data_IF_439059237725
#
_entry.id   IF_439059237725
#
_cell.length_a   1.000
_cell.length_b   1.000
_cell.length_c   1.000
_cell.angle_alpha   90.00
_cell.angle_beta   90.00
_cell.angle_gamma   90.00
#
_symmetry.space_group_name_H-M   'P 1'
#
loop_
_entity.id
_entity.type
_entity.pdbx_description
1 polymer ?
#
# COMPACT_ATOMS: atom_id res chain seq x y z
N UNK A 1 -24.26 -49.06 -12.01
CA UNK A 1 -24.71 -47.83 -12.84
C UNK A 1 -26.28 -47.30 -12.12
N UNK A 2 -26.29 -46.51 -11.53
CA UNK A 2 -27.52 -46.10 -10.92
C UNK A 2 -27.64 -45.22 -9.94
N UNK A 3 -26.25 -44.26 -9.59
CA UNK A 3 -25.68 -43.16 -8.82
C UNK A 3 -25.39 -42.08 -9.91
N UNK A 4 -25.19 -42.15 -11.09
CA UNK A 4 -24.59 -41.03 -12.29
C UNK A 4 -25.32 -39.67 -12.63
N UNK A 5 -26.93 -39.55 -11.84
CA UNK A 5 -27.94 -38.29 -12.46
C UNK A 5 -28.36 -37.76 -11.17
N UNK A 6 -27.22 -37.60 -10.38
CA UNK A 6 -27.50 -36.53 -9.43
C UNK A 6 -27.37 -35.03 -10.05
N UNK A 7 -28.70 -34.60 -10.17
CA UNK A 7 -28.66 -33.28 -11.05
C UNK A 7 -28.31 -32.30 -9.87
N UNK A 8 -27.27 -31.36 -10.34
CA UNK A 8 -26.45 -30.41 -8.80
C UNK A 8 -27.23 -29.69 -8.13
N UNK A 9 -27.12 -29.58 -6.92
CA UNK A 9 -28.21 -28.91 -6.34
C UNK A 9 -27.34 -27.58 -6.42
N UNK A 10 -28.37 -26.47 -7.31
CA UNK A 10 -28.32 -25.11 -7.35
C UNK A 10 -29.62 -24.32 -7.40
N UNK A 11 -29.26 -23.33 -6.27
CA UNK A 11 -30.55 -21.99 -6.64
C UNK A 11 -30.93 -21.79 -8.13
N UNK A 12 -29.71 -21.69 -9.01
CA UNK A 12 -30.02 -20.87 -10.09
C UNK A 12 -30.66 -22.21 -11.25
N UNK A 13 -30.70 -23.44 -10.95
CA UNK A 13 -31.34 -24.45 -11.46
C UNK A 13 -32.47 -24.71 -10.80
N UNK A 14 -32.79 -24.33 -9.98
CA UNK A 14 -34.50 -24.71 -9.22
C UNK A 14 -35.26 -24.22 -10.01
N UNK A 15 -37.06 -24.44 -9.55
CA UNK A 15 -37.96 -23.77 -9.85
C UNK A 15 -38.24 -22.80 -9.07
N UNK A 16 -38.68 -22.18 -9.11
CA UNK A 16 -38.84 -20.86 -8.17
C UNK A 16 -39.95 -21.08 -7.19
N UNK A 17 -41.09 -22.12 -7.65
CA UNK A 17 -42.37 -22.77 -6.28
C UNK A 17 -41.85 -23.74 -5.49
N UNK A 18 -40.56 -24.18 -5.84
CA UNK A 18 -39.98 -25.04 -4.90
C UNK A 18 -40.06 -24.91 -3.72
N UNK A 19 -40.70 -25.87 -2.52
CA UNK A 19 -40.52 -25.33 -1.33
C UNK A 19 -39.51 -24.84 -0.60
N UNK A 20 -38.22 -25.87 -1.08
CA UNK A 20 -36.65 -25.71 -0.32
C UNK A 20 -36.09 -24.52 -1.16
N UNK A 21 -36.39 -24.00 -2.35
CA UNK A 21 -35.86 -22.86 -2.61
C UNK A 21 -36.70 -21.37 -1.82
N UNK A 22 -37.85 -21.68 -1.61
CA UNK A 22 -39.11 -20.61 -1.12
C UNK A 22 -38.51 -20.70 0.46
N UNK A 23 -37.85 -21.94 1.44
CA UNK A 23 -37.53 -21.42 2.23
C UNK A 23 -35.98 -21.32 2.63
N UNK A 24 -35.28 -21.17 1.69
CA UNK A 24 -33.88 -20.75 1.48
C UNK A 24 -33.90 -19.51 1.11
N UNK A 25 -35.04 -18.97 0.87
CA UNK A 25 -35.06 -17.39 -0.14
C UNK A 25 -35.41 -16.40 1.44
N UNK A 26 -35.97 -17.53 2.12
CA UNK A 26 -36.65 -17.22 3.77
C UNK A 26 -35.64 -16.76 4.94
N UNK A 27 -34.67 -17.87 4.69
CA UNK A 27 -33.66 -18.09 5.51
C UNK A 27 -33.00 -16.24 4.80
N UNK A 28 -32.41 -16.12 3.64
CA UNK A 28 -31.43 -14.81 3.25
C UNK A 28 -32.30 -14.11 3.51
N UNK A 29 -33.60 -13.69 3.64
CA UNK A 29 -34.60 -12.53 3.96
C UNK A 29 -34.60 -12.21 5.51
N UNK A 30 -34.19 -13.28 6.33
CA UNK A 30 -34.47 -13.39 7.65
C UNK A 30 -32.83 -12.71 8.44
N UNK A 31 -31.80 -13.41 7.61
CA UNK A 31 -30.37 -12.85 8.02
C UNK A 31 -30.43 -10.95 7.08
N UNK A 32 -31.05 -10.74 6.28
CA UNK A 32 -31.04 -9.10 5.81
C UNK A 32 -31.71 -7.83 6.73
N UNK A 33 -33.04 -9.33 7.57
CA UNK A 33 -33.57 -8.36 8.43
C UNK A 33 -33.17 -8.38 9.76
N UNK A 34 -31.92 -9.30 10.32
CA UNK A 34 -31.18 -9.20 11.22
C UNK A 34 -30.18 -7.91 11.31
N UNK A 35 -29.55 -8.19 10.13
CA UNK A 35 -28.50 -6.70 9.83
C UNK A 35 -28.84 -5.38 9.46
N UNK A 36 -30.60 -5.23 9.15
CA UNK A 36 -30.64 -4.16 8.47
C UNK A 36 -31.60 -3.46 10.42
N UNK A 37 -31.91 -4.28 11.24
CA UNK A 37 -32.60 -3.97 12.78
C UNK A 37 -31.67 -3.82 13.50
N UNK A 38 -30.24 -4.34 13.28
CA UNK A 38 -28.61 -3.84 13.71
C UNK A 38 -28.38 -2.48 13.10
N UNK A 39 -28.41 -2.31 12.48
CA UNK A 39 -28.49 -0.89 11.53
C UNK A 39 -28.62 0.15 11.84
N UNK A 40 -28.56 0.57 13.16
CA UNK A 40 -29.52 1.95 13.17
C UNK A 40 -28.40 3.41 12.52
N UNK A 41 -28.93 3.73 11.65
CA UNK A 41 -28.05 4.42 10.60
C UNK A 41 -26.37 4.84 10.27
N UNK A 42 -26.04 4.78 11.29
CA UNK A 42 -24.91 4.68 11.09
C UNK A 42 -23.36 3.71 12.51
N UNK A 43 -24.63 2.89 12.96
CA UNK A 43 -23.55 2.15 13.90
C UNK A 43 -22.81 0.57 13.15
N UNK A 44 -23.87 -0.10 12.06
CA UNK A 44 -23.30 -1.20 11.58
C UNK A 44 -21.74 -0.74 10.36
N UNK A 45 -22.09 0.78 10.20
CA UNK A 45 -21.11 0.92 9.01
C UNK A 45 -19.57 1.08 10.10
N UNK A 46 -19.66 1.00 11.27
CA UNK A 46 -18.24 1.26 11.89
C UNK A 46 -17.96 -0.52 12.39
N UNK A 47 -16.78 -0.81 11.69
CA UNK A 47 -16.15 -2.10 11.70
C UNK A 47 -16.21 -3.03 13.25
N UNK A 48 -15.83 -1.93 14.30
CA UNK A 48 -16.09 -2.55 15.39
C UNK A 48 -17.36 -2.92 16.27
N UNK A 49 -18.64 -2.52 15.59
CA UNK A 49 -19.97 -2.82 16.32
C UNK A 49 -20.22 -4.43 15.13
N UNK A 50 -19.66 -4.37 14.06
CA UNK A 50 -19.49 -5.71 13.93
C UNK A 50 -18.80 -6.49 13.94
N UNK A 51 -17.55 -6.69 14.54
CA UNK A 51 -17.04 -7.20 15.63
C UNK A 51 -17.82 -7.77 17.19
N UNK A 52 -18.05 -6.81 17.58
CA UNK A 52 -18.58 -6.77 18.58
C UNK A 52 -20.05 -8.00 18.80
N UNK A 53 -20.62 -7.75 17.39
CA UNK A 53 -22.11 -8.49 16.99
C UNK A 53 -21.69 -9.59 16.84
N UNK A 54 -20.32 -10.12 15.61
CA UNK A 54 -20.08 -11.55 15.91
C UNK A 54 -19.44 -12.04 17.12
N UNK A 55 -18.48 -11.44 18.20
CA UNK A 55 -18.10 -12.00 19.41
C UNK A 55 -19.43 -12.50 19.87
N UNK A 56 -20.59 -11.63 20.24
CA UNK A 56 -21.59 -12.01 20.97
C UNK A 56 -22.23 -13.35 20.61
N UNK A 57 -22.17 -13.10 18.98
CA UNK A 57 -22.68 -14.73 18.36
C UNK A 57 -21.46 -15.50 18.56
N UNK A 58 -20.47 -15.51 18.92
CA UNK A 58 -19.36 -16.68 18.92
C UNK A 58 -19.94 -16.65 20.77
N UNK A 59 -20.07 -16.31 21.52
CA UNK A 59 -20.54 -17.05 22.85
C UNK A 59 -21.83 -17.89 23.13
N UNK A 60 -23.01 -17.25 22.17
CA UNK A 60 -24.03 -18.33 22.03
C UNK A 60 -23.74 -19.26 21.23
N UNK A 61 -22.88 -19.75 20.40
CA UNK A 61 -22.70 -20.85 19.98
C UNK A 61 -22.27 -21.67 20.50
N UNK A 62 -20.85 -21.01 21.61
CA UNK A 62 -19.95 -21.86 22.39
C UNK A 62 -21.85 -22.68 23.49
N UNK A 63 -21.95 -21.69 23.49
CA UNK A 63 -23.25 -23.03 24.63
C UNK A 63 -23.63 -23.36 23.98
N UNK A 64 -24.26 -23.52 22.69
CA UNK A 64 -24.73 -23.98 21.48
C UNK A 64 -24.03 -25.26 20.83
N UNK A 65 -22.65 -25.31 21.41
CA UNK A 65 -21.86 -26.50 21.05
C UNK A 65 -21.51 -27.38 22.31
N UNK A 66 -21.83 -26.93 23.04
CA UNK A 66 -21.56 -27.39 24.70
C UNK A 66 -20.58 -27.06 25.36
N UNK A 67 -19.26 -26.10 24.72
CA UNK A 67 -18.69 -25.65 25.02
C UNK A 67 -18.04 -25.07 26.57
N UNK A 68 -19.50 -24.56 26.89
CA UNK A 68 -19.88 -23.12 28.02
C UNK A 68 -21.16 -23.70 29.02
N UNK A 69 -21.19 -23.19 30.02
CA UNK A 69 -22.44 -23.57 30.63
C UNK A 69 -23.51 -22.49 29.94
N UNK A 70 -24.51 -22.98 30.11
CA UNK A 70 -26.12 -22.30 29.72
C UNK A 70 -25.95 -20.81 30.01
N UNK A 71 -26.55 -20.16 29.17
CA UNK A 71 -27.03 -18.72 28.90
C UNK A 71 -28.44 -18.75 29.72
N UNK A 72 -28.21 -17.94 31.03
CA UNK A 72 -29.72 -18.37 31.67
C UNK A 72 -30.27 -17.01 30.76
N UNK A 73 -29.95 -15.36 31.11
CA UNK A 73 -30.19 -14.13 30.70
C UNK A 73 -29.48 -13.44 29.82
N UNK A 74 -29.66 -12.24 29.63
CA UNK A 74 -28.61 -11.21 29.02
C UNK A 74 -27.55 -10.84 29.98
N UNK A 75 -28.04 -10.73 31.28
CA UNK A 75 -26.75 -9.82 32.18
C UNK A 75 -25.66 -11.31 32.23
N UNK A 76 -25.96 -12.44 31.81
CA UNK A 76 -24.93 -13.73 32.06
C UNK A 76 -24.22 -13.59 30.87
N UNK A 77 -24.89 -13.43 29.69
CA UNK A 77 -24.13 -12.80 28.35
C UNK A 77 -23.18 -11.67 28.70
N UNK A 78 -23.61 -10.50 29.26
CA UNK A 78 -22.62 -9.45 29.11
C UNK A 78 -21.85 -9.92 30.06
N UNK A 79 -21.76 -10.37 31.21
CA UNK A 79 -20.44 -10.66 32.22
C UNK A 79 -19.93 -11.69 31.26
N UNK A 80 -20.11 -12.82 30.40
CA UNK A 80 -19.26 -13.71 29.87
C UNK A 80 -18.41 -12.86 28.76
N UNK A 81 -19.53 -11.80 27.61
CA UNK A 81 -18.77 -11.04 26.98
C UNK A 81 -17.11 -10.17 27.75
N UNK A 82 -17.64 -9.60 28.81
CA UNK A 82 -16.46 -8.91 29.47
C UNK A 82 -15.63 -9.95 30.20
N UNK A 83 -15.82 -11.06 30.48
CA UNK A 83 -14.67 -12.11 30.80
C UNK A 83 -13.80 -12.39 29.79
N UNK A 84 -14.40 -12.52 28.61
CA UNK A 84 -14.08 -13.24 27.52
C UNK A 84 -13.11 -12.37 26.46
N UNK A 85 -13.50 -10.98 26.45
CA UNK A 85 -13.09 -10.21 25.71
C UNK A 85 -12.48 -8.99 26.05
N UNK A 86 -12.93 -8.34 27.59
CA UNK A 86 -12.36 -7.31 27.82
C UNK A 86 -13.31 -6.73 28.23
N UNK A 87 -12.72 -5.16 28.64
CA UNK A 87 -14.10 -3.64 28.87
C UNK A 87 -14.12 -3.26 27.60
N UNK A 88 -15.42 -3.25 27.44
CA UNK A 88 -15.99 -2.25 26.09
C UNK A 88 -17.19 -1.59 26.56
N UNK A 89 -17.00 -0.20 26.54
CA UNK A 89 -16.99 0.89 26.94
C UNK A 89 -18.78 1.08 26.40
N UNK A 90 -19.02 0.73 24.99
CA UNK A 90 -20.05 0.67 24.14
C UNK A 90 -21.29 -0.81 24.26
N UNK A 91 -20.45 -1.81 24.64
CA UNK A 91 -21.09 -2.95 25.46
C UNK A 91 -21.87 -2.69 26.52
N UNK A 92 -23.47 -2.58 26.39
CA UNK A 92 -24.13 -2.44 27.53
C UNK A 92 -25.06 -3.17 27.83
N UNK A 93 -25.80 -3.57 29.04
CA UNK A 93 -26.58 -4.59 29.15
C UNK A 93 -27.82 -4.41 28.32
N UNK A 94 -28.27 -2.95 27.82
CA UNK A 94 -29.62 -2.30 26.91
C UNK A 94 -28.76 -3.06 25.67
N UNK A 95 -27.74 -3.15 25.13
CA UNK A 95 -27.15 -3.60 23.77
C UNK A 95 -27.65 -5.02 23.68
N UNK A 96 -26.86 -5.99 25.01
CA UNK A 96 -26.94 -7.17 24.89
C UNK A 96 -28.69 -7.70 24.97
N UNK A 97 -29.67 -6.54 24.92
CA UNK A 97 -30.91 -6.85 25.39
C UNK A 97 -31.28 -6.73 24.09
N UNK A 98 -31.11 -5.68 23.44
CA UNK A 98 -31.51 -5.25 21.98
C UNK A 98 -31.03 -6.13 21.00
N UNK A 99 -29.83 -6.86 21.21
CA UNK A 99 -29.50 -7.72 20.37
C UNK A 99 -30.06 -9.12 20.10
N UNK A 100 -30.20 -9.36 22.02
CA UNK A 100 -31.16 -10.64 22.19
C UNK A 100 -32.49 -10.83 20.95
N UNK A 101 -33.01 -9.56 21.37
CA UNK A 101 -34.29 -9.48 21.01
C UNK A 101 -34.56 -9.40 19.80
N UNK A 102 -33.61 -8.72 18.99
CA UNK A 102 -33.45 -8.93 16.92
C UNK A 102 -33.09 -10.01 16.82
N UNK A 103 -32.52 -10.82 17.75
CA UNK A 103 -32.15 -12.62 17.26
C UNK A 103 -33.21 -13.30 17.70
N UNK A 104 -33.71 -12.99 18.23
CA UNK A 104 -35.14 -13.64 18.37
C UNK A 104 -36.11 -13.24 17.43
N UNK A 105 -36.66 -12.18 17.14
CA UNK A 105 -37.57 -11.46 15.91
C UNK A 105 -37.14 -12.51 14.87
N UNK A 106 -36.04 -12.67 14.88
CA UNK A 106 -35.68 -13.19 13.57
C UNK A 106 -35.36 -14.67 13.10
N UNK A 107 -35.79 -15.59 14.72
CA UNK A 107 -35.69 -16.91 14.86
C UNK A 107 -34.22 -17.73 14.70
N UNK A 108 -33.25 -16.69 15.22
CA UNK A 108 -32.16 -17.44 15.29
C UNK A 108 -31.83 -17.77 16.77
N UNK A 109 -32.54 -17.19 18.06
CA UNK A 109 -32.74 -17.63 19.28
C UNK A 109 -33.83 -17.82 19.58
N UNK A 110 -33.45 -18.15 20.31
CA UNK A 110 -35.09 -18.69 21.06
C UNK A 110 -34.92 -17.97 22.95
N UNK A 111 -35.40 -17.55 23.36
CA UNK A 111 -35.11 -17.18 24.40
C UNK A 111 -36.59 -17.85 25.29
N UNK A 112 -35.98 -18.29 26.60
CA UNK A 112 -37.00 -19.21 27.70
C UNK A 112 -37.12 -18.07 28.63
N UNK A 113 -37.70 -18.33 30.15
CA UNK A 113 -37.65 -18.04 31.26
C UNK A 113 -36.29 -18.26 31.66
N UNK A 114 -35.49 -19.24 31.44
CA UNK A 114 -34.13 -20.34 32.14
C UNK A 114 -33.33 -20.06 31.24
N UNK A 115 -33.15 -19.67 29.75
CA UNK A 115 -32.28 -20.03 28.96
C UNK A 115 -32.13 -19.25 27.44
N UNK A 116 -31.24 -18.98 27.29
CA UNK A 116 -30.97 -18.34 25.73
C UNK A 116 -30.27 -19.38 24.99
N UNK A 117 -30.98 -20.13 23.89
CA UNK A 117 -30.42 -21.01 23.14
C UNK A 117 -30.55 -20.57 21.69
N UNK A 118 -29.04 -20.86 20.72
CA UNK A 118 -29.32 -20.77 19.30
C UNK A 118 -30.49 -21.84 18.56
N UNK A 119 -31.01 -21.38 17.61
CA UNK A 119 -31.81 -22.02 17.11
C UNK A 119 -31.38 -22.34 15.26
N UNK A 120 -31.62 -23.25 14.56
CA UNK A 120 -30.59 -24.22 13.60
C UNK A 120 -30.51 -23.36 12.47
N UNK A 121 -31.44 -22.14 12.34
CA UNK A 121 -31.03 -21.21 11.17
C UNK A 121 -29.99 -19.94 11.73
N UNK A 122 -30.20 -19.87 13.21
CA UNK A 122 -28.43 -19.11 13.92
C UNK A 122 -27.56 -19.76 13.93
N UNK A 123 -27.55 -20.87 13.92
CA UNK A 123 -26.58 -21.55 14.05
C UNK A 123 -25.80 -21.87 12.60
N UNK A 124 -26.51 -21.74 10.94
CA UNK A 124 -26.41 -22.22 10.31
C UNK A 124 -25.68 -20.95 9.90
N UNK A 125 -26.41 -19.39 9.61
CA UNK A 125 -26.39 -18.31 9.97
C UNK A 125 -25.10 -17.64 10.06
N UNK A 126 -24.88 -18.07 11.39
CA UNK A 126 -23.27 -18.09 12.23
C UNK A 126 -22.35 -18.22 11.88
N UNK A 127 -22.49 -19.95 11.53
CA UNK A 127 -21.13 -20.55 10.72
C UNK A 127 -20.49 -19.90 9.43
N UNK A 128 -21.60 -19.57 8.63
CA UNK A 128 -21.33 -18.61 7.72
C UNK A 128 -20.83 -17.11 7.48
N UNK A 129 -21.29 -16.74 8.63
CA UNK A 129 -21.02 -15.52 9.00
C UNK A 129 -19.19 -15.17 9.22
N UNK A 130 -18.82 -16.44 10.67
CA UNK A 130 -17.58 -16.15 11.13
C UNK A 130 -16.81 -16.67 9.88
N UNK A 131 -17.39 -17.61 9.28
CA UNK A 131 -16.25 -18.14 8.00
C UNK A 131 -16.09 -17.05 7.16
N UNK A 132 -16.91 -16.51 7.01
CA UNK A 132 -16.99 -14.72 6.22
C UNK A 132 -15.91 -13.88 6.40
N UNK A 133 -16.17 -13.97 7.75
CA UNK A 133 -15.32 -12.90 8.81
C UNK A 133 -13.87 -13.50 8.86
N UNK A 134 -13.31 -14.53 9.09
CA UNK A 134 -12.39 -15.63 9.21
C UNK A 134 -11.60 -15.45 7.55
N UNK A 135 -12.67 -15.68 6.59
CA UNK A 135 -11.65 -15.91 5.14
C UNK A 135 -11.28 -14.47 4.62
N UNK A 136 -11.95 -13.24 5.00
CA UNK A 136 -11.98 -12.07 5.10
C UNK A 136 -10.32 -11.56 5.62
N UNK A 137 -10.20 -11.95 6.58
CA UNK A 137 -9.46 -12.06 8.35
C UNK A 137 -7.94 -12.36 6.95
N UNK A 138 -8.26 -13.33 6.97
CA UNK A 138 -6.90 -14.40 6.24
C UNK A 138 -6.64 -13.48 4.93
N UNK A 139 -7.57 -13.50 4.37
CA UNK A 139 -7.61 -12.59 3.16
C UNK A 139 -6.34 -10.91 3.15
N UNK A 140 -6.45 -10.20 4.33
CA UNK A 140 -6.19 -9.06 4.53
C UNK A 140 -4.99 -8.88 5.21
N UNK A 141 -4.56 -10.09 6.12
CA UNK A 141 -3.29 -10.72 6.39
C UNK A 141 -2.01 -11.03 5.30
N UNK A 142 -2.40 -11.25 4.23
CA UNK A 142 -1.64 -11.42 3.15
C UNK A 142 -1.11 -10.05 2.40
N UNK A 143 -0.06 -9.47 1.60
CA UNK A 143 0.22 -9.45 0.63
C UNK A 143 -0.60 -9.17 -0.60
N UNK A 144 -0.35 -8.51 -1.41
CA UNK A 144 -1.61 -8.37 -2.53
C UNK A 144 -1.40 -10.03 -3.63
N UNK A 145 -0.15 -10.24 -3.99
CA UNK A 145 -0.09 -11.27 -5.10
C UNK A 145 -0.17 -12.59 -3.48
N UNK A 146 -0.49 -12.18 -2.50
CA UNK A 146 -0.33 -13.27 -1.93
C UNK A 146 -2.15 -13.59 -1.82
N UNK A 147 -2.44 -12.82 -1.71
CA UNK A 147 -4.45 -12.37 -1.58
C UNK A 147 -4.60 -13.03 -2.18
N UNK A 148 -4.68 -12.99 -3.87
CA UNK A 148 -4.94 -13.85 -4.97
C UNK A 148 -4.50 -15.29 -5.02
N UNK A 149 -3.78 -15.78 -4.53
CA UNK A 149 -3.43 -16.91 -4.21
C UNK A 149 -4.08 -17.66 -3.04
N UNK A 150 -3.96 -16.72 -1.91
CA UNK A 150 -5.17 -17.54 -0.97
C UNK A 150 -6.20 -17.45 -1.01
N UNK A 151 -7.26 -16.87 -2.00
CA UNK A 151 -8.75 -16.75 -2.92
C UNK A 151 -8.59 -18.06 -3.55
N UNK A 152 -7.59 -18.22 -4.42
CA UNK A 152 -7.59 -19.38 -5.52
C UNK A 152 -7.75 -20.98 -4.20
N UNK A 153 -7.13 -20.79 -3.39
CA UNK A 153 -6.34 -21.74 -2.49
C UNK A 153 -8.33 -22.05 -1.74
N UNK A 154 -8.67 -20.59 -1.56
CA UNK A 154 -10.07 -21.44 -0.81
C UNK A 154 -11.14 -21.28 -1.74
N UNK A 155 -11.47 -21.16 -3.26
CA UNK A 155 -11.91 -21.47 -4.35
C UNK A 155 -11.90 -23.21 -4.45
N UNK A 156 -10.58 -23.51 -4.35
CA UNK A 156 -10.00 -25.07 -4.89
C UNK A 156 -10.63 -25.87 -3.11
N UNK A 157 -10.74 -25.31 -2.21
CA UNK A 157 -11.14 -25.66 -1.07
C UNK A 157 -12.56 -26.06 -0.90
N UNK A 158 -13.63 -24.76 -1.51
CA UNK A 158 -14.71 -24.50 -0.87
C UNK A 158 -15.88 -25.61 -2.38
N UNK A 159 -14.85 -25.98 -3.61
CA UNK A 159 -14.80 -26.87 -4.95
C UNK A 159 -14.72 -28.37 -3.96
N UNK A 160 -14.07 -28.56 -3.28
CA UNK A 160 -13.49 -29.93 -2.82
C UNK A 160 -14.87 -29.95 -1.44
N UNK A 161 -15.18 -28.85 -0.81
CA UNK A 161 -16.63 -29.80 -0.16
C UNK A 161 -17.88 -29.48 -0.74
N UNK A 162 -17.88 -29.18 -1.48
CA UNK A 162 -18.94 -28.59 -1.82
C UNK A 162 -19.71 -28.82 -3.09
N UNK A 163 -18.81 -28.30 -4.76
CA UNK A 163 -18.80 -29.50 -5.83
C UNK A 163 -18.77 -30.22 -5.97
N UNK A 164 -17.63 -31.33 -5.39
CA UNK A 164 -18.01 -33.07 -5.17
C UNK A 164 -18.99 -33.70 -4.60
N UNK A 165 -19.71 -32.85 -4.10
CA UNK A 165 -20.97 -33.34 -3.42
C UNK A 165 -21.86 -32.99 -4.08
N UNK A 166 -22.05 -32.44 -5.30
CA UNK A 166 -23.18 -32.14 -6.01
C UNK A 166 -23.81 -31.02 -5.83
N UNK A 167 -23.25 -30.05 -4.74
CA UNK A 167 -24.13 -29.06 -4.36
C UNK A 167 -22.87 -27.59 -5.25
N UNK A 168 -23.15 -26.95 -6.25
CA UNK A 168 -22.66 -26.60 -6.92
C UNK A 168 -23.04 -25.27 -6.39
N UNK A 169 -21.71 -24.35 -5.99
CA UNK A 169 -21.54 -22.91 -5.89
C UNK A 169 -21.32 -22.07 -6.90
N UNK A 170 -21.16 -22.43 -8.42
CA UNK A 170 -21.19 -21.43 -9.20
C UNK A 170 -19.79 -22.30 -9.97
N UNK A 171 -18.88 -21.12 -10.70
CA UNK A 171 -17.96 -21.35 -11.78
C UNK A 171 -16.57 -21.16 -10.74
N UNK A 172 -16.61 -22.29 -9.73
CA UNK A 172 -15.32 -22.22 -8.85
C UNK A 172 -13.68 -22.86 -9.46
N UNK A 173 -14.16 -23.77 -10.16
CA UNK A 173 -13.35 -23.77 -10.88
C UNK A 173 -11.92 -22.64 -11.91
N UNK A 174 -13.14 -21.83 -12.01
CA UNK A 174 -12.82 -20.86 -13.63
C UNK A 174 -12.27 -19.79 -12.38
N UNK A 175 -13.08 -19.05 -11.23
CA UNK A 175 -12.73 -18.04 -10.33
C UNK A 175 -11.14 -18.16 -9.70
N UNK A 176 -11.20 -19.71 -9.64
CA UNK A 176 -9.49 -19.88 -9.16
C UNK A 176 -8.50 -19.84 -10.05
N UNK A 177 -8.84 -20.30 -11.58
CA UNK A 177 -7.87 -20.43 -12.66
C UNK A 177 -8.10 -18.76 -12.44
N UNK A 178 -8.64 -17.63 -12.68
CA UNK A 178 -8.87 -16.47 -12.61
C UNK A 178 -7.77 -15.92 -11.84
N UNK A 179 -8.07 -16.05 -9.87
CA UNK A 179 -7.09 -15.51 -9.49
C UNK A 179 -5.85 -15.64 -9.12
N UNK A 180 -5.47 -17.85 -10.21
CA UNK A 180 -3.99 -17.37 -10.40
C UNK A 180 -4.09 -16.73 -11.26
N UNK A 181 -4.39 -16.26 -12.77
CA UNK A 181 -4.09 -15.17 -13.45
C UNK A 181 -3.33 -14.01 -13.45
N UNK A 182 -4.22 -13.73 -11.81
CA UNK A 182 -4.28 -12.00 -11.57
C UNK A 182 -2.99 -12.19 -10.94
N UNK A 183 -3.06 -13.28 -10.12
CA UNK A 183 -1.84 -13.52 -9.15
C UNK A 183 -0.35 -13.40 -9.69
N UNK A 184 -0.30 -14.48 -10.91
CA UNK A 184 0.84 -14.18 -11.62
C UNK A 184 1.23 -12.95 -12.50
N UNK A 185 0.12 -11.33 -13.18
CA UNK A 185 0.32 -10.60 -13.11
C UNK A 185 1.02 -9.96 -12.56
N UNK A 186 0.27 -9.81 -10.83
CA UNK A 186 1.07 -9.08 -10.01
C UNK A 186 2.23 -9.41 -10.09
N UNK A 187 2.72 -10.65 -9.25
CA UNK A 187 3.98 -11.20 -9.46
C UNK A 187 4.95 -10.56 -10.26
N UNK A 188 4.59 -10.44 -11.72
CA UNK A 188 5.69 -10.14 -12.90
C UNK A 188 5.95 -8.59 -12.88
N UNK A 189 4.93 -7.79 -12.89
CA UNK A 189 4.59 -6.35 -12.30
C UNK A 189 5.46 -6.09 -10.76
N UNK A 190 5.30 -6.94 -9.91
CA UNK A 190 6.24 -6.14 -9.12
C UNK A 190 7.48 -7.18 -8.66
N UNK A 191 8.06 -7.78 -9.74
CA UNK A 191 8.87 -8.77 -9.12
C UNK A 191 10.53 -7.90 -9.19
N UNK A 192 10.63 -6.20 -9.73
CA UNK A 192 11.78 -5.68 -9.81
C UNK A 192 11.54 -4.90 -8.06
N UNK A 193 10.04 -4.77 -7.56
CA UNK A 193 10.05 -4.60 -6.05
C UNK A 193 10.79 -5.65 -5.66
N UNK A 194 10.70 -6.86 -5.34
CA UNK A 194 10.48 -7.83 -4.67
C UNK A 194 12.49 -8.10 -4.86
N UNK A 195 13.07 -7.62 -5.53
CA UNK A 195 14.20 -7.87 -5.92
C UNK A 195 15.38 -6.88 -5.37
N UNK A 196 14.29 -5.56 -5.27
CA UNK A 196 14.72 -4.23 -4.35
C UNK A 196 14.80 -4.38 -2.70
N UNK A 197 13.36 -5.30 -2.46
CA UNK A 197 13.63 -5.31 -1.13
C UNK A 197 14.36 -6.37 -0.21
N UNK A 198 14.97 -6.19 0.39
CA UNK A 198 16.54 -7.08 1.46
C UNK A 198 15.78 -7.82 1.78
N UNK A 199 14.22 -8.16 2.36
CA UNK A 199 13.65 -9.17 2.96
C UNK A 199 12.47 -9.89 2.05
N UNK A 200 12.27 -9.88 0.45
CA UNK A 200 11.57 -10.13 -0.46
C UNK A 200 11.83 -11.87 -0.07
N UNK A 201 12.74 -12.57 -0.07
CA UNK A 201 13.14 -13.59 0.01
C UNK A 201 11.77 -14.35 0.73
N UNK A 202 11.14 -14.68 1.98
CA UNK A 202 10.27 -15.11 3.06
C UNK A 202 9.48 -15.00 2.15
N UNK A 203 8.48 -13.67 1.59
CA UNK A 203 7.84 -13.53 1.29
C UNK A 203 7.33 -14.30 -0.34
N UNK A 204 8.20 -14.13 -1.39
CA UNK A 204 8.37 -15.16 -2.80
C UNK A 204 8.05 -16.61 -2.28
N UNK A 205 9.19 -17.19 -1.17
CA UNK A 205 8.74 -18.66 -1.02
C UNK A 205 7.24 -18.45 -0.20
N UNK A 206 6.99 -17.50 0.39
CA UNK A 206 5.25 -18.12 0.45
C UNK A 206 4.29 -18.37 -0.48
N UNK A 207 4.88 -17.34 -1.53
CA UNK A 207 4.29 -17.31 -3.06
C UNK A 207 4.26 -18.32 -3.91
N UNK A 208 5.34 -18.96 -3.45
CA UNK A 208 6.07 -20.33 -4.53
C UNK A 208 5.23 -21.98 -3.49
N UNK A 209 5.40 -21.83 -2.45
CA UNK A 209 4.75 -22.80 -1.78
C UNK A 209 3.06 -23.06 -1.77
N UNK A 210 2.62 -21.73 -1.88
CA UNK A 210 1.24 -21.59 -2.40
C UNK A 210 0.75 -21.70 -3.68
N UNK A 211 1.71 -21.51 -4.54
CA UNK A 211 1.82 -21.85 -6.25
C UNK A 211 1.20 -23.46 -6.24
N UNK A 212 2.61 -23.90 -5.98
CA UNK A 212 2.64 -25.45 -5.74
C UNK A 212 1.66 -25.99 -4.77
N UNK A 213 1.09 -25.54 -4.03
CA UNK A 213 0.16 -26.22 -3.57
C UNK A 213 -1.54 -25.75 -4.54
N UNK A 214 -1.40 -25.03 -4.97
CA UNK A 214 -2.48 -24.95 -5.95
C UNK A 214 -2.29 -25.53 -7.07
N UNK A 215 -1.18 -25.93 -7.17
CA UNK A 215 -0.87 -26.95 -8.91
C UNK A 215 -1.37 -28.59 -8.51
N UNK A 216 -1.17 -28.89 -7.20
CA UNK A 216 -1.59 -30.21 -6.93
C UNK A 216 -3.22 -30.12 -6.84
N UNK A 217 -3.70 -29.03 -6.41
CA UNK A 217 -5.41 -29.24 -6.38
C UNK A 217 -5.79 -28.97 -7.29
N UNK A 218 -5.34 -27.56 -8.53
CA UNK A 218 -5.71 -27.79 -9.78
C UNK A 218 -5.73 -29.16 -10.53
N UNK A 219 -5.07 -29.77 -10.17
CA UNK A 219 -4.38 -31.08 -11.17
C UNK A 219 -5.68 -31.93 -11.02
N UNK A 220 -5.98 -32.76 -9.45
CA UNK A 220 -6.84 -32.91 -8.67
C UNK A 220 -8.50 -32.78 -9.48
N UNK A 221 -8.38 -31.56 -9.33
CA UNK A 221 -9.95 -30.78 -9.51
C UNK A 221 -10.02 -31.05 -11.21
N UNK A 222 -9.09 -30.92 -12.03
CA UNK A 222 -9.03 -31.04 -13.55
C UNK A 222 -9.69 -32.14 -13.87
N UNK A 223 -9.12 -33.27 -13.08
CA UNK A 223 -8.43 -34.77 -13.44
C UNK A 223 -10.57 -35.50 -12.69
N UNK A 224 -11.34 -34.67 -11.99
CA UNK A 224 -12.92 -34.98 -11.62
C UNK A 224 -13.54 -34.54 -12.62
N UNK A 225 -13.67 -33.35 -13.09
CA UNK A 225 -14.17 -33.00 -14.41
C UNK A 225 -13.63 -33.19 -15.71
N UNK A 226 -12.60 -34.09 -15.73
CA UNK A 226 -12.83 -35.18 -17.09
C UNK A 226 -14.05 -35.97 -17.07
N UNK A 227 -14.83 -36.06 -16.32
CA UNK A 227 -16.25 -37.17 -16.38
C UNK A 227 -17.09 -36.45 -16.50
N UNK A 228 -17.60 -35.15 -16.87
CA UNK A 228 -18.31 -34.63 -16.77
C UNK A 228 -18.83 -34.30 -18.74
N UNK A 229 -19.83 -34.71 -19.37
CA UNK A 229 -20.31 -34.49 -20.83
C UNK A 229 -19.83 -32.98 -21.48
N UNK A 230 -18.97 -32.29 -20.82
CA UNK A 230 -19.40 -30.92 -21.32
C UNK A 230 -17.73 -30.33 -21.50
N UNK A 231 -16.93 -31.62 -22.45
CA UNK A 231 -15.44 -31.86 -23.31
C UNK A 231 -15.21 -29.71 -23.68
N UNK A 232 -15.85 -29.05 -24.15
CA UNK A 232 -15.35 -28.23 -24.97
C UNK A 232 -15.19 -27.19 -24.31
N UNK A 233 -16.41 -26.70 -23.69
CA UNK A 233 -15.92 -26.24 -23.20
C UNK A 233 -14.73 -25.74 -21.58
N UNK A 234 -15.05 -27.08 -20.96
CA UNK A 234 -13.68 -27.32 -20.37
C UNK A 234 -12.57 -27.67 -20.65
N UNK A 235 -12.27 -28.06 -22.21
CA UNK A 235 -10.83 -27.99 -22.54
C UNK A 235 -9.96 -26.25 -22.39
N UNK A 236 -11.06 -25.43 -22.85
CA UNK A 236 -10.48 -24.22 -23.03
C UNK A 236 -10.07 -23.81 -21.27
N UNK A 237 -10.74 -24.25 -20.67
CA UNK A 237 -10.47 -23.76 -18.91
C UNK A 237 -9.23 -24.58 -18.44
N UNK A 238 -9.17 -26.11 -18.54
CA UNK A 238 -7.83 -26.73 -18.29
C UNK A 238 -6.57 -25.95 -19.37
N UNK A 239 -6.75 -26.23 -20.37
CA UNK A 239 -5.67 -25.17 -21.20
C UNK A 239 -4.80 -23.99 -19.89
N UNK A 240 -6.06 -22.54 -20.07
CA UNK A 240 -5.92 -21.97 -19.36
C UNK A 240 -4.96 -22.50 -18.05
N UNK A 241 -5.74 -22.91 -16.92
CA UNK A 241 -5.56 -23.49 -15.71
C UNK A 241 -4.23 -23.87 -15.80
N UNK A 242 -3.54 -24.46 -16.21
CA UNK A 242 -2.55 -25.09 -16.46
C UNK A 242 -1.36 -24.69 -17.07
N UNK A 243 -2.10 -23.70 -18.09
CA UNK A 243 -0.96 -22.58 -18.61
C UNK A 243 -0.46 -21.76 -16.97
N UNK A 244 -1.09 -21.34 -16.87
CA UNK A 244 -1.38 -20.39 -15.61
C UNK A 244 -0.56 -21.03 -14.41
N UNK A 245 -0.92 -21.78 -14.13
CA UNK A 245 0.16 -22.68 -12.77
C UNK A 245 1.76 -22.75 -13.33
N UNK A 246 1.35 -23.41 -14.69
CA UNK A 246 2.78 -23.54 -15.20
C UNK A 246 4.05 -22.41 -15.28
N UNK A 247 3.22 -21.28 -15.77
CA UNK A 247 3.86 -19.67 -15.43
C UNK A 247 4.31 -19.74 -14.28
N UNK A 248 3.27 -19.39 -13.39
CA UNK A 248 3.20 -18.89 -12.09
C UNK A 248 4.41 -19.48 -11.24
N UNK A 249 4.42 -20.71 -11.40
CA UNK A 249 5.36 -21.73 -10.57
C UNK A 249 6.94 -21.49 -11.36
N UNK A 250 6.81 -21.14 -12.05
CA UNK A 250 8.07 -20.87 -13.05
C UNK A 250 8.93 -19.23 -12.70
N UNK A 251 7.72 -18.35 -12.94
CA UNK A 251 8.33 -16.79 -12.29
C UNK A 251 8.68 -16.96 -10.72
N UNK A 252 7.87 -17.26 -10.37
CA UNK A 252 8.02 -17.82 -8.25
C UNK A 252 9.72 -18.03 -8.33
N UNK A 253 9.47 -19.32 -9.09
CA UNK A 253 11.38 -20.04 -8.99
C UNK A 253 11.81 -19.04 -9.29
N UNK A 254 11.66 -18.76 -10.59
CA UNK A 254 13.10 -17.73 -11.40
C UNK A 254 13.24 -16.64 -10.58
N UNK A 255 12.42 -15.64 -9.78
CA UNK A 255 12.39 -14.65 -8.95
C UNK A 255 13.29 -15.18 -7.62
N UNK A 256 12.60 -16.25 -7.10
CA UNK A 256 13.69 -16.73 -5.92
C UNK A 256 15.26 -16.75 -6.25
N UNK A 257 15.54 -17.55 -7.41
CA UNK A 257 17.02 -18.02 -7.97
C UNK A 257 17.39 -16.63 -8.44
N UNK A 258 16.88 -15.58 -8.69
CA UNK A 258 17.55 -14.29 -9.05
C UNK A 258 17.87 -13.31 -7.68
N UNK A 259 16.79 -13.47 -6.41
CA UNK A 259 17.41 -13.21 -5.25
C UNK A 259 18.75 -13.77 -4.94
N UNK A 260 18.63 -15.40 -4.79
CA UNK A 260 19.28 -15.74 -3.98
C UNK A 260 20.74 -15.64 -5.32
N UNK A 261 20.88 -15.01 -6.55
CA UNK A 261 21.73 -14.83 -7.10
C UNK A 261 22.78 -13.90 -6.43
N UNK A 262 21.40 -12.58 -6.58
CA UNK A 262 22.05 -11.30 -6.06
C UNK A 262 22.57 -11.93 -4.83
N UNK A 263 22.09 -11.94 -3.86
CA UNK A 263 22.63 -12.14 -2.22
C UNK A 263 24.04 -12.96 -2.39
N UNK A 264 24.01 -13.76 -3.69
CA UNK A 264 25.45 -14.39 -3.32
C UNK A 264 26.91 -13.74 -4.16
N UNK A 265 26.09 -12.80 -5.55
CA UNK A 265 27.04 -11.81 -6.26
C UNK A 265 27.27 -10.69 -4.79
N UNK A 266 26.99 -10.93 -4.23
CA UNK A 266 27.14 -9.35 -2.89
C UNK A 266 29.14 -10.26 -1.80
N UNK A 267 28.61 -11.77 -1.79
CA UNK A 267 29.37 -12.55 -1.15
C UNK A 267 30.42 -12.93 -2.17
N UNK A 268 30.89 -12.89 -3.17
CA UNK A 268 31.75 -13.32 -4.36
C UNK A 268 32.87 -12.28 -4.36
N UNK A 269 33.90 -13.00 -4.02
CA UNK A 269 35.25 -12.09 -4.78
C UNK A 269 35.44 -11.78 -6.09
N UNK A 270 35.76 -10.36 -5.93
CA UNK A 270 36.08 -9.88 -7.76
C UNK A 270 37.06 -11.31 -8.79
N UNK A 271 36.26 -11.32 -9.73
CA UNK A 271 37.05 -12.54 -10.74
C UNK A 271 38.06 -11.98 -11.39
N UNK A 272 39.30 -12.32 -11.48
CA UNK A 272 40.72 -11.39 -11.75
C UNK A 272 40.18 -11.66 -13.26
N UNK A 273 39.63 -12.87 -14.01
CA UNK A 273 39.70 -13.79 -15.52
C UNK A 273 37.79 -13.60 -16.19
N UNK A 274 38.17 -12.87 -17.38
CA UNK A 274 36.68 -13.25 -17.68
C UNK A 274 36.73 -14.15 -18.65
N UNK A 275 35.76 -15.21 -19.16
CA UNK A 275 35.53 -15.70 -20.11
C UNK A 275 34.69 -15.78 -20.90
N UNK A 276 35.53 -14.89 -21.99
CA UNK A 276 34.53 -13.95 -23.59
C UNK A 276 33.01 -15.40 -23.93
N UNK A 277 33.25 -16.75 -24.10
CA UNK A 277 31.88 -17.27 -24.57
C UNK A 277 30.80 -16.86 -23.50
N UNK A 278 31.28 -17.22 -22.03
CA UNK A 278 30.16 -17.24 -21.08
C UNK A 278 29.85 -15.85 -21.00
N UNK A 279 30.45 -14.66 -21.33
CA UNK A 279 30.38 -13.15 -20.81
C UNK A 279 29.01 -12.76 -22.21
N UNK A 280 29.57 -13.61 -23.67
CA UNK A 280 28.53 -13.17 -24.92
C UNK A 280 27.17 -14.05 -24.70
N UNK A 281 27.37 -15.09 -24.07
CA UNK A 281 25.97 -15.95 -23.93
C UNK A 281 24.84 -15.20 -23.05
N UNK A 282 25.88 -14.66 -21.69
CA UNK A 282 24.92 -14.42 -20.80
C UNK A 282 23.98 -12.50 -20.77
N UNK A 283 25.07 -11.96 -22.28
CA UNK A 283 24.72 -10.57 -22.31
C UNK A 283 23.43 -10.92 -23.43
N UNK A 284 23.48 -12.02 -24.51
CA UNK A 284 22.11 -12.40 -25.25
C UNK A 284 21.25 -12.74 -24.13
N UNK A 285 21.01 -13.76 -23.53
CA UNK A 285 20.15 -14.51 -22.58
C UNK A 285 19.68 -13.07 -21.80
N UNK A 286 20.13 -11.85 -21.32
CA UNK A 286 20.29 -11.50 -20.43
C UNK A 286 19.35 -9.99 -21.42
N UNK A 287 19.26 -9.89 -22.38
CA UNK A 287 18.23 -8.67 -23.66
C UNK A 287 16.58 -9.75 -23.59
N UNK A 288 16.71 -10.94 -23.91
CA UNK A 288 15.40 -11.97 -24.03
C UNK A 288 15.45 -12.94 -22.98
N UNK A 289 15.47 -12.89 -21.74
CA UNK A 289 15.22 -13.93 -20.64
C UNK A 289 13.97 -14.63 -20.98
N UNK A 290 14.11 -16.11 -21.01
CA UNK A 290 12.84 -17.04 -21.07
C UNK A 290 12.12 -16.54 -19.59
N UNK A 291 10.98 -17.27 -19.64
CA UNK A 291 9.77 -16.95 -18.76
C UNK A 291 10.23 -18.23 -17.63
N UNK A 292 10.59 -17.21 -16.48
CA UNK A 292 10.79 -17.72 -15.15
C UNK A 292 12.10 -18.08 -15.36
N UNK A 293 13.38 -17.72 -16.61
CA UNK A 293 14.80 -17.89 -16.30
C UNK A 293 15.23 -17.14 -15.06
N UNK A 294 16.54 -17.78 -14.52
CA UNK A 294 17.09 -17.18 -13.28
C UNK A 294 18.28 -16.42 -14.20
N UNK A 295 18.40 -15.91 -15.19
CA UNK A 295 19.42 -14.95 -15.63
C UNK A 295 18.78 -13.71 -15.42
N UNK A 296 19.33 -12.52 -14.34
CA UNK A 296 18.30 -11.49 -14.83
C UNK A 296 18.72 -10.73 -15.95
N UNK A 297 17.28 -9.35 -16.21
CA UNK A 297 17.38 -8.70 -17.43
C UNK A 297 18.29 -7.73 -17.02
N UNK A 298 18.81 -6.63 -17.96
CA UNK A 298 19.29 -5.32 -17.73
C UNK A 298 18.79 -4.41 -16.62
N UNK A 299 17.42 -4.30 -16.58
CA UNK A 299 16.47 -3.43 -15.66
C UNK A 299 16.78 -3.92 -14.48
N UNK A 300 16.56 -5.33 -13.78
CA UNK A 300 16.93 -5.97 -12.80
C UNK A 300 18.47 -6.26 -12.49
N UNK A 301 19.24 -5.90 -13.46
CA UNK A 301 20.66 -5.67 -12.90
C UNK A 301 21.23 -4.40 -12.45
N UNK A 302 20.66 -3.37 -13.27
CA UNK A 302 20.53 -2.04 -13.04
C UNK A 302 19.67 -1.61 -11.73
N UNK A 303 18.97 -2.04 -11.64
CA UNK A 303 17.42 -2.03 -9.89
C UNK A 303 18.39 -2.66 -8.98
N UNK A 304 19.53 -3.50 -9.02
CA UNK A 304 20.32 -4.15 -8.16
C UNK A 304 21.78 -3.31 -7.77
N UNK A 305 22.48 -2.60 -8.89
CA UNK A 305 23.29 -1.75 -8.51
C UNK A 305 23.14 -0.32 -7.90
N UNK A 306 21.65 -0.06 -7.87
CA UNK A 306 21.31 1.02 -7.13
C UNK A 306 21.05 1.12 -6.29
N UNK A 307 20.79 0.27 -5.45
CA UNK A 307 20.54 -0.62 -3.88
C UNK A 307 21.31 0.51 -3.00
N UNK A 308 21.63 0.93 -2.57
CA UNK A 308 22.65 1.93 -1.71
C UNK A 308 23.11 0.63 -0.75
N UNK A 309 23.42 -0.53 -0.94
CA UNK A 309 24.15 -1.69 -0.15
C UNK A 309 25.39 -1.42 1.00
N UNK A 310 25.92 -0.38 0.01
CA UNK A 310 27.68 0.38 1.35
C UNK A 310 27.79 1.72 1.36
N UNK A 311 28.57 2.41 2.14
CA UNK A 311 28.22 3.97 2.72
C UNK A 311 29.01 4.72 1.61
N UNK A 312 29.58 4.21 0.36
CA UNK A 312 29.74 5.03 -0.36
C UNK A 312 29.12 4.80 -2.04
N UNK A 313 27.53 4.09 -1.67
CA UNK A 313 27.79 3.51 -3.05
C UNK A 313 26.63 4.94 -3.76
N UNK A 314 26.66 5.74 -3.38
CA UNK A 314 25.76 7.34 -3.63
C UNK A 314 26.49 7.84 -4.39
N UNK A 315 28.24 7.69 -4.48
CA UNK A 315 29.20 8.46 -5.80
C UNK A 315 29.74 7.78 -6.59
N UNK A 316 29.45 5.99 -6.10
CA UNK A 316 29.34 5.04 -7.17
C UNK A 316 28.43 4.80 -8.01
N UNK A 317 27.18 4.83 -8.24
CA UNK A 317 25.46 4.41 -8.63
C UNK A 317 26.05 5.71 -9.59
N UNK A 318 26.22 6.56 -10.01
CA UNK A 318 26.58 6.86 -11.03
C UNK A 318 27.14 6.58 -12.40
N UNK A 319 26.50 5.62 -13.15
CA UNK A 319 26.23 5.08 -14.40
C UNK A 319 26.15 6.01 -15.47
N UNK A 320 27.69 6.80 -16.09
CA UNK A 320 28.00 7.75 -17.23
C UNK A 320 27.40 6.80 -18.44
N UNK A 321 27.15 7.04 -19.27
CA UNK A 321 26.73 6.10 -20.23
C UNK A 321 28.51 6.44 -21.21
N UNK A 322 29.23 5.90 -21.36
CA UNK A 322 30.43 5.52 -21.97
C UNK A 322 29.62 5.55 -23.00
N UNK A 323 29.88 6.63 -23.94
CA UNK A 323 29.80 6.29 -25.76
C UNK A 323 30.82 5.51 -25.78
N UNK A 324 30.30 4.11 -26.22
CA UNK A 324 31.61 3.28 -26.83
C UNK A 324 31.25 4.11 -28.65
N UNK A 325 32.56 4.40 -28.71
CA UNK A 325 33.25 5.47 -30.14
C UNK A 325 31.89 4.71 -31.18
N UNK A 326 31.00 5.79 -31.44
CA UNK A 326 30.44 5.15 -32.90
C UNK A 326 31.06 4.01 -33.79
N UNK A 327 31.20 3.24 -34.61
CA UNK A 327 31.45 2.49 -35.67
C UNK A 327 31.96 3.67 -36.92
N UNK A 328 32.67 4.17 -36.87
CA UNK A 328 33.37 5.09 -37.93
C UNK A 328 32.29 4.83 -39.27
N UNK A 329 32.07 6.15 -39.66
CA UNK A 329 31.05 5.78 -40.73
C UNK A 329 32.20 5.79 -41.96
N UNK A 330 31.72 5.34 -43.05
CA UNK A 330 32.64 5.53 -44.34
C UNK A 330 33.13 6.69 -45.05
N UNK A 331 31.93 7.85 -44.81
CA UNK A 331 32.48 8.89 -44.83
C UNK A 331 33.45 9.52 -44.05
N UNK A 332 33.70 9.13 -42.81
CA UNK A 332 34.41 9.66 -41.71
C UNK A 332 36.17 9.28 -41.89
N UNK A 333 36.12 7.89 -42.35
CA UNK A 333 37.05 7.27 -43.11
C UNK A 333 37.64 8.14 -44.57
N UNK A 334 36.80 8.15 -45.48
CA UNK A 334 37.00 9.17 -46.12
C UNK A 334 37.64 10.44 -46.11
N UNK A 335 37.09 11.25 -45.28
CA UNK A 335 37.48 12.55 -44.67
C UNK A 335 38.46 12.19 -43.75
N UNK A 336 39.14 11.68 -43.08
CA UNK A 336 40.20 10.98 -42.59
C UNK A 336 41.36 10.70 -43.57
N UNK A 337 40.97 9.89 -44.76
CA UNK A 337 42.39 9.71 -45.71
C UNK A 337 42.42 11.18 -46.35
N UNK A 338 41.50 11.87 -46.90
CA UNK A 338 41.31 12.83 -47.44
C UNK A 338 42.22 14.44 -46.66
N UNK A 339 41.85 14.07 -45.28
CA UNK A 339 43.06 15.31 -44.47
C UNK A 339 44.48 14.72 -44.71
N UNK A 340 44.70 13.86 -44.37
CA UNK A 340 46.15 12.90 -44.86
C UNK A 340 46.57 13.33 -45.75
N UNK A 341 46.32 13.70 -47.29
CA UNK A 341 46.61 13.17 -48.44
C UNK A 341 46.83 14.79 -48.65
N UNK A 342 46.03 15.69 -48.30
CA UNK A 342 45.96 16.90 -48.64
C UNK A 342 45.95 17.78 -47.72
N UNK A 343 46.78 17.15 -46.34
CA UNK A 343 47.29 17.89 -44.95
C UNK A 343 48.34 19.11 -45.65
N UNK A 344 48.24 20.65 -45.87
CA UNK A 344 49.14 21.24 -45.64
C UNK A 344 49.55 22.24 -44.06
N UNK A 345 50.95 21.92 -43.58
CA UNK A 345 51.03 22.36 -42.46
C UNK A 345 51.29 23.34 -42.44
N UNK A 346 50.66 24.28 -41.25
CA UNK A 346 50.15 25.50 -41.02
C UNK A 346 51.37 25.59 -40.52
N UNK A 347 52.41 27.02 -41.53
CA UNK A 347 53.89 27.54 -41.39
C UNK A 347 53.77 28.86 -41.04
N UNK A 348 52.30 29.52 -40.26
CA UNK A 348 52.26 30.34 -39.52
C UNK A 348 53.10 29.79 -38.06
N UNK A 349 54.07 31.03 -37.50
CA UNK A 349 54.61 30.99 -36.53
C UNK A 349 53.22 31.44 -35.48
N UNK A 350 53.43 29.99 -34.76
CA UNK A 350 53.12 30.22 -33.23
C UNK A 350 52.27 31.10 -32.86
N UNK A 351 51.62 31.91 -32.35
CA UNK A 351 50.82 33.05 -31.52
C UNK A 351 51.22 32.02 -30.34
N UNK A 352 51.91 33.01 -29.31
CA UNK A 352 52.35 32.42 -28.20
C UNK A 352 50.71 32.84 -27.66
N UNK A 353 50.27 31.87 -26.71
CA UNK A 353 48.88 31.38 -26.44
C UNK A 353 49.24 32.25 -25.15
N UNK A 354 48.22 33.18 -25.13
CA UNK A 354 48.28 34.12 -23.84
C UNK A 354 47.53 33.01 -23.01
N UNK A 355 48.39 32.57 -22.22
CA UNK A 355 47.74 31.93 -21.06
C UNK A 355 46.84 32.90 -20.28
N UNK A 356 45.56 32.40 -20.40
CA UNK A 356 44.33 32.81 -19.51
C UNK A 356 44.75 32.58 -18.07
N UNK A 357 45.04 33.26 -17.15
CA UNK A 357 45.21 33.31 -15.85
C UNK A 357 43.82 33.50 -15.34
N UNK A 358 43.89 32.37 -15.25
CA UNK A 358 42.60 31.98 -14.10
C UNK A 358 43.03 32.45 -12.40
N UNK A 359 42.36 33.20 -12.49
CA UNK A 359 41.97 34.00 -11.22
C UNK A 359 41.57 32.78 -10.28
N UNK A 360 42.65 32.37 -9.24
CA UNK A 360 42.37 31.32 -8.17
C UNK A 360 41.16 31.89 -7.46
N UNK A 361 39.63 30.50 -8.04
CA UNK A 361 38.79 31.15 -6.78
C UNK A 361 38.52 31.45 -5.54
N UNK A 362 38.60 32.00 -5.02
CA UNK A 362 38.97 32.32 -3.48
C UNK A 362 38.03 31.18 -2.54
N UNK A 363 38.87 30.56 -2.00
CA UNK A 363 38.09 29.51 -1.01
C UNK A 363 37.03 30.46 -0.30
N UNK A 364 35.44 30.07 -0.85
CA UNK A 364 34.55 30.69 -0.35
C UNK A 364 34.42 30.30 0.93
N UNK A 365 34.64 30.95 2.44
CA UNK A 365 34.72 30.63 3.56
C UNK A 365 33.19 30.10 3.75
N UNK A 366 33.13 29.21 4.80
CA UNK A 366 31.84 28.54 5.27
C UNK A 366 30.61 29.44 5.74
N UNK A 367 31.59 30.88 5.91
CA UNK A 367 30.43 31.78 6.43
C UNK A 367 29.50 32.70 5.13
N UNK A 368 30.53 32.74 4.06
CA UNK A 368 29.72 33.26 2.72
C UNK A 368 28.76 32.20 1.99
N UNK A 369 29.03 30.57 2.41
CA UNK A 369 28.06 29.87 2.22
C UNK A 369 26.80 29.76 2.73
N UNK A 370 27.01 29.99 3.96
CA UNK A 370 25.44 30.00 4.84
C UNK A 370 24.91 31.54 4.53
N UNK A 371 25.63 32.26 4.00
CA UNK A 371 24.44 33.97 3.53
C UNK A 371 24.08 33.08 2.12
N UNK A 372 24.81 32.64 1.23
CA UNK A 372 24.22 32.31 -0.10
C UNK A 372 22.96 31.11 0.00
N UNK A 373 23.16 30.23 0.66
CA UNK A 373 22.12 28.84 0.93
C UNK A 373 20.87 30.06 1.86
N UNK A 374 21.43 30.87 2.68
CA UNK A 374 20.52 31.42 3.62
C UNK A 374 19.11 32.55 2.64
N UNK A 375 19.95 33.02 1.68
CA UNK A 375 18.88 33.99 0.96
C UNK A 375 18.40 33.07 0.03
N UNK A 376 18.90 32.02 -0.72
CA UNK A 376 17.97 31.06 -1.28
C UNK A 376 16.76 30.42 -0.66
N UNK A 377 17.28 29.87 0.56
CA UNK A 377 16.09 29.56 1.35
C UNK A 377 14.99 30.62 2.17
N UNK A 378 15.92 32.25 2.28
CA UNK A 378 14.55 32.90 2.48
C UNK A 378 13.95 33.30 1.26
N UNK A 379 13.98 33.13 -0.38
CA UNK A 379 13.33 33.00 -1.52
C UNK A 379 12.53 32.34 -1.67
N UNK A 380 12.33 30.66 -1.05
CA UNK A 380 11.39 29.64 -0.95
C UNK A 380 10.54 30.43 -0.23
N UNK A 381 11.13 30.52 0.94
CA UNK A 381 10.08 30.67 2.43
C UNK A 381 9.00 31.76 1.12
N UNK A 382 9.12 33.08 0.72
CA UNK A 382 8.74 34.34 0.38
C UNK A 382 7.72 33.51 -1.02
N UNK A 383 7.93 32.28 -1.57
CA UNK A 383 7.12 31.99 -2.21
C UNK A 383 5.80 30.92 -1.70
N UNK A 384 6.14 30.53 -0.48
CA UNK A 384 4.87 29.77 0.40
C UNK A 384 4.41 30.79 1.72
N UNK A 385 5.22 31.73 1.78
CA UNK A 385 4.42 32.49 2.75
C UNK A 385 3.94 33.75 2.35
N UNK A 386 3.13 34.57 2.53
CA UNK A 386 3.17 36.35 1.89
C UNK A 386 3.31 36.83 3.37
N UNK A 387 5.30 37.46 3.12
CA UNK A 387 5.54 37.89 4.10
C UNK A 387 6.34 39.54 3.50
N UNK A 388 5.83 39.92 2.22
CA UNK A 388 6.24 41.01 1.30
C UNK A 388 5.65 42.20 2.24
N UNK A 389 4.27 42.01 2.83
CA UNK A 389 3.89 43.02 3.41
C UNK A 389 3.96 43.44 4.80
N UNK A 390 4.41 42.78 5.93
CA UNK A 390 5.10 42.83 6.73
C UNK A 390 7.41 43.40 7.00
N UNK A 391 7.37 42.94 5.48
CA UNK A 391 8.57 43.70 4.96
C UNK A 391 8.87 44.58 4.89
N UNK A 392 7.89 45.32 4.00
CA UNK A 392 7.85 46.45 3.77
C UNK A 392 7.01 47.24 5.01
N UNK A 393 6.58 47.56 5.67
CA UNK A 393 6.12 47.90 6.68
C UNK A 393 7.13 47.85 8.26
N UNK A 394 8.12 47.14 8.26
CA UNK A 394 9.79 46.93 9.31
C UNK A 394 10.33 47.90 8.06
N UNK A 395 10.27 47.84 6.79
CA UNK A 395 11.21 48.70 6.20
C UNK A 395 11.55 50.26 6.10
N UNK A 396 10.07 50.44 7.05
CA UNK A 396 9.62 51.44 7.15
C UNK A 396 9.50 52.09 8.41
N UNK A 397 9.86 51.28 9.45
CA UNK A 397 9.20 51.89 10.87
C UNK A 397 10.41 50.89 11.98
N UNK A 398 11.39 50.93 11.09
CA UNK A 398 12.95 50.16 11.68
C UNK A 398 12.16 48.90 13.01
N UNK A 399 11.86 48.77 13.73
CA UNK A 399 10.97 48.26 14.83
C UNK A 399 9.71 48.72 15.08
N UNK A 400 8.40 48.03 15.04
CA UNK A 400 7.33 47.51 15.48
C UNK A 400 6.65 46.32 16.47
N UNK A 401 5.86 46.75 17.07
CA UNK A 401 4.84 45.81 18.08
C UNK A 401 4.25 44.39 17.22
N UNK A 402 4.16 43.25 17.67
CA UNK A 402 3.36 42.32 17.34
C UNK A 402 2.44 42.89 16.38
N UNK A 403 1.67 43.02 17.49
CA UNK A 403 0.34 43.31 16.81
C UNK A 403 -0.31 44.73 15.67
N UNK A 404 0.61 45.63 15.50
CA UNK A 404 0.80 46.68 14.90
C UNK A 404 1.44 46.01 13.81
N UNK A 405 2.04 45.16 13.40
CA UNK A 405 2.70 43.98 12.11
C UNK A 405 1.47 43.07 11.89
N UNK A 406 0.57 42.83 12.53
CA UNK A 406 -0.44 41.71 12.13
C UNK A 406 -1.39 42.47 11.35
N UNK A 407 -1.83 43.89 12.07
CA UNK A 407 -2.95 44.42 11.81
C UNK A 407 -2.26 45.27 9.95
N UNK A 408 -0.97 46.00 10.26
CA UNK A 408 -1.07 46.11 9.17
C UNK A 408 -0.61 45.75 8.03
N UNK A 409 -0.26 44.16 7.98
CA UNK A 409 -0.05 43.09 7.11
C UNK A 409 -1.44 42.49 6.97
N UNK A 410 -2.31 42.37 7.46
CA UNK A 410 -3.52 42.05 7.30
C UNK A 410 -4.88 42.73 7.36
N UNK A 411 -6.16 41.65 8.04
CA UNK A 411 -7.43 42.61 8.26
C UNK A 411 -8.05 42.61 9.49
N UNK A 412 -8.89 42.99 10.20
CA UNK A 412 -9.15 42.91 11.41
C UNK A 412 -9.65 42.00 11.70
N UNK A 413 -9.72 40.67 11.30
CA UNK A 413 -10.09 39.37 10.90
C UNK A 413 -9.02 38.03 11.71
N UNK A 414 -9.87 37.38 12.16
CA UNK A 414 -8.98 36.53 12.89
C UNK A 414 -8.11 34.99 11.61
N UNK A 415 -8.71 35.07 10.91
CA UNK A 415 -8.01 34.57 9.90
C UNK A 415 -6.09 35.17 8.70
N UNK A 416 -6.67 36.61 9.61
CA UNK A 416 -5.36 37.50 8.45
C UNK A 416 -4.37 37.17 10.09
N UNK A 417 -4.54 37.60 10.76
CA UNK A 417 -4.12 37.17 12.07
C UNK A 417 -2.97 35.98 12.14
N UNK A 418 -3.33 34.68 11.91
CA UNK A 418 -2.54 33.62 11.70
C UNK A 418 -1.78 33.80 10.94
N UNK A 419 -2.14 34.05 9.52
CA UNK A 419 -0.80 34.46 8.58
C UNK A 419 -0.31 35.42 8.68
N UNK A 420 0.19 36.46 9.68
CA UNK A 420 0.20 37.84 9.57
C UNK A 420 1.77 36.96 10.74
N UNK A 421 0.97 36.09 11.72
CA UNK A 421 1.78 35.35 12.64
C UNK A 421 2.72 34.24 12.33
N UNK A 422 2.55 33.79 11.40
CA UNK A 422 3.06 32.59 10.51
C UNK A 422 4.45 33.63 9.84
N UNK A 423 3.91 34.74 9.13
CA UNK A 423 4.91 35.52 8.15
C UNK A 423 6.09 36.18 9.25
N UNK A 424 5.16 36.56 10.42
CA UNK A 424 6.33 37.28 11.76
C UNK A 424 7.12 36.03 11.91
N UNK A 425 6.76 34.80 12.32
CA UNK A 425 7.90 33.49 12.58
C UNK A 425 8.23 33.03 11.62
N UNK A 426 8.45 33.24 10.43
CA UNK A 426 9.28 33.20 9.24
C UNK A 426 10.46 34.08 9.35
N UNK A 427 9.94 35.24 9.37
CA UNK A 427 11.04 36.32 9.69
C UNK A 427 11.96 36.28 10.20
N UNK A 428 11.72 35.66 11.63
CA UNK A 428 12.53 35.17 12.92
C UNK A 428 13.24 34.18 12.39
N UNK A 429 12.48 32.78 12.29
CA UNK A 429 13.45 32.04 11.90
C UNK A 429 14.24 31.59 10.74
N UNK A 430 14.33 32.71 9.67
CA UNK A 430 15.16 32.92 8.79
C UNK A 430 16.35 34.20 9.55
N UNK A 431 16.28 34.70 10.43
CA UNK A 431 16.97 35.57 11.27
C UNK A 431 16.98 36.86 10.25
N UNK A 432 15.51 36.83 9.89
CA UNK A 432 15.48 38.87 8.97
C UNK A 432 15.04 39.65 9.92
N UNK A 433 14.49 39.60 11.24
CA UNK A 433 13.85 39.73 12.12
C UNK A 433 14.38 39.28 13.66
N UNK A 434 14.98 40.09 14.64
CA UNK A 434 14.93 39.63 16.01
C UNK A 434 13.69 40.15 16.87
N UNK A 435 13.01 39.07 18.12
CA UNK A 435 11.72 39.66 19.11
C UNK A 435 12.76 39.84 20.02
N UNK A 436 12.52 41.09 20.70
CA UNK A 436 12.82 41.87 21.73
C UNK A 436 11.62 42.14 22.81
N UNK A 437 11.79 41.07 23.46
CA UNK A 437 10.58 40.91 25.16
C UNK A 437 10.69 42.31 25.93
N UNK A 438 12.14 43.15 25.41
CA UNK A 438 12.02 44.18 26.32
C UNK A 438 11.80 45.34 25.79
N UNK A 439 11.30 45.77 24.11
CA UNK A 439 11.17 46.79 23.34
C UNK A 439 9.19 46.52 23.62
N UNK A 440 8.67 47.08 24.50
CA UNK A 440 7.00 46.79 24.96
C UNK A 440 6.28 48.01 24.67
N UNK A 441 6.12 48.05 23.13
CA UNK A 441 5.59 49.35 22.35
C UNK A 441 4.15 48.58 22.18
N UNK A 442 3.42 49.41 22.92
CA UNK A 442 1.50 49.75 22.98
C UNK A 442 1.66 50.29 21.35
N UNK A 443 0.28 49.84 20.32
CA UNK A 443 -0.14 50.17 19.94
C UNK A 443 -0.67 51.62 19.78
N UNK A 444 -0.38 52.75 19.22
CA UNK A 444 -0.98 53.97 18.99
C UNK A 444 -2.50 54.28 18.17
N UNK A 445 -3.55 53.50 18.42
CA UNK A 445 -4.96 53.13 17.53
C UNK A 445 -6.00 52.30 18.45
N UNK A 446 -7.21 52.98 18.18
CA UNK A 446 -7.98 52.36 18.69
C UNK A 446 -8.13 50.62 18.10
N UNK A 447 -8.80 50.12 20.03
CA UNK A 447 -8.20 48.70 20.20
C UNK A 447 -10.09 48.66 19.60
N UNK A 448 -10.76 49.09 19.12
CA UNK A 448 -12.25 48.60 19.22
C UNK A 448 -13.69 47.93 18.13
N UNK A 449 -12.59 47.56 17.47
CA UNK A 449 -13.01 47.34 16.08
C UNK A 449 -12.42 45.88 15.27
N UNK A 450 -12.15 44.60 16.31
CA UNK A 450 -11.47 43.74 16.48
C UNK A 450 -12.00 42.61 16.39
N UNK A 451 -11.91 41.47 15.85
CA UNK A 451 -12.93 40.15 15.82
C UNK A 451 -12.07 39.27 16.65
N UNK A 452 -10.89 39.81 17.12
CA UNK A 452 -9.72 38.94 18.31
C UNK A 452 -9.06 39.79 19.37
N UNK A 453 -8.63 39.05 20.36
CA UNK A 453 -7.72 39.34 21.66
C UNK A 453 -7.47 38.20 21.87
N UNK A 454 -5.62 39.07 22.10
CA UNK A 454 -4.93 38.04 22.95
C UNK A 454 -5.01 37.74 24.56
N UNK A 455 -5.04 36.24 24.81
CA UNK A 455 -5.39 36.38 26.14
C UNK A 455 -4.82 37.08 27.38
N UNK A 456 -3.71 37.49 26.88
CA UNK A 456 -2.89 38.07 27.81
C UNK A 456 -2.30 39.35 26.83
N UNK A 457 -2.83 40.73 27.29
CA UNK A 457 -2.02 42.01 26.91
C UNK A 457 -0.67 42.40 26.48
N UNK A 458 0.12 41.43 27.47
CA UNK A 458 1.23 41.73 27.65
C UNK A 458 2.13 41.29 26.00
N UNK A 459 1.23 39.59 25.63
CA UNK A 459 1.38 38.96 24.01
C UNK A 459 1.92 40.30 22.84
N UNK A 460 0.96 41.01 22.93
CA UNK A 460 1.15 41.91 21.90
C UNK A 460 1.71 43.02 21.79
N UNK A 461 2.55 42.97 22.95
CA UNK A 461 3.52 44.02 23.07
C UNK A 461 5.41 43.73 22.93
N UNK A 462 5.50 42.97 22.41
CA UNK A 462 6.78 42.17 21.95
C UNK A 462 6.89 42.90 21.04
N UNK A 463 8.02 43.22 20.92
CA UNK A 463 9.11 44.35 19.96
C UNK A 463 9.45 43.49 18.67
N UNK A 464 9.25 43.66 17.47
CA UNK A 464 9.90 43.12 16.21
C UNK A 464 10.75 44.29 15.71
N UNK A 465 12.02 43.52 15.82
CA UNK A 465 13.26 44.86 14.90
C UNK A 465 14.12 43.79 14.18
N UNK A 466 14.00 44.70 12.45
CA UNK A 466 14.83 43.93 11.51
C UNK A 466 16.12 44.17 12.57
N UNK A 467 16.63 42.51 12.09
CA UNK A 467 18.24 42.60 12.01
C UNK A 467 18.97 43.67 10.93
N UNK A 468 20.26 44.59 11.45
CA UNK A 468 20.87 44.92 10.36
C UNK A 468 21.85 43.87 10.57
N UNK A 469 22.66 43.73 9.27
CA UNK A 469 23.54 43.24 8.52
C UNK A 469 24.49 42.97 9.25
#
# INVERSE_FOLDING_TARGET
MEKMDQSLISIFNMDADKPELLQTMRDMAALAGVLNDLSDKESFQAPKNVLRFIRVLNLINQEALGMTDPIENEDTLFYRYRYTYGYDEEMTIEYMKHLTYVLGKFNWITKTAKRIKMRDLGKRMMDVLIRLANDSLAYYMNDDVARSLFQAKRDAEISEAYDDKGISGGNKLASMIKNVEEAILLLTERELEYLADRNALSQVEVIHQLMKELESKMIERLAKFETFDQELVFASIKQRGMTAISEGTKISLGTINKILKFAHLQETDFIETIKPDLLRNFIVQSFDPPIGSDIPNALQILSFMEQGQYEEEELDGLWVPVKFASPLSPNAIDEGINYMENYEPVTDGIEEEVEEDFQETDEIMEDMLDEIMGDSKWQMTKQMIHTEHIEKYLDEVDEAGLDELVIQAGSDKWSDVLNGLIGVSALVANKKADIDEKANRKLQGNMEERDWRWEDDEQGSYGIRKRRK
#
